data_IF_313772396784
#
_entry.id   IF_313772396784
#
_cell.length_a   1.000
_cell.length_b   1.000
_cell.length_c   1.000
_cell.angle_alpha   90.00
_cell.angle_beta   90.00
_cell.angle_gamma   90.00
#
_symmetry.space_group_name_H-M   'P 1'
#
loop_
_entity.id
_entity.type
_entity.pdbx_description
1 polymer ?
#
# COMPACT_ATOMS: atom_id res chain seq x y z
N UNK A 1 -2.67 12.75 -6.59
CA UNK A 1 -2.13 13.58 -5.81
C UNK A 1 -0.98 13.21 -4.60
N UNK A 2 -0.50 13.63 -3.95
CA UNK A 2 -0.22 13.62 -2.74
C UNK A 2 -0.56 14.14 -1.42
N UNK A 3 -1.05 14.07 -0.76
CA UNK A 3 -1.80 14.48 0.88
C UNK A 3 -0.94 14.17 2.20
N UNK A 4 -0.22 14.88 2.89
CA UNK A 4 0.16 15.19 3.81
C UNK A 4 -0.58 15.79 5.25
N UNK A 5 -0.67 14.72 5.98
CA UNK A 5 -1.58 15.07 7.34
C UNK A 5 -0.89 15.31 8.91
N UNK A 6 0.13 15.66 8.30
CA UNK A 6 0.93 16.69 9.49
C UNK A 6 0.39 17.39 10.26
N UNK A 7 -0.62 18.21 9.83
CA UNK A 7 -2.06 18.85 10.62
C UNK A 7 -3.17 18.53 10.13
N UNK A 8 -3.74 17.63 10.76
CA UNK A 8 -4.99 16.84 10.17
C UNK A 8 -6.15 17.86 9.69
N UNK A 9 -6.33 18.87 10.83
CA UNK A 9 -7.44 19.83 10.33
C UNK A 9 -7.41 20.47 8.98
N UNK A 10 -6.08 20.58 8.84
CA UNK A 10 -5.85 21.48 7.60
C UNK A 10 -4.52 20.49 6.46
N UNK A 11 -5.00 19.26 6.00
CA UNK A 11 -3.82 18.67 5.14
C UNK A 11 -3.49 19.05 3.78
N UNK A 12 -2.34 19.24 3.59
CA UNK A 12 -1.48 19.87 2.25
C UNK A 12 -1.98 19.09 1.38
N UNK A 13 -2.53 18.84 0.39
CA UNK A 13 -2.77 18.64 -0.28
C UNK A 13 -2.14 19.06 -1.80
N UNK A 14 -1.41 18.47 -2.81
CA UNK A 14 -0.65 18.54 -4.28
C UNK A 14 -1.17 17.76 -5.02
N UNK A 15 -1.78 18.56 -6.05
CA UNK A 15 -2.36 17.77 -7.42
C UNK A 15 -0.93 17.53 -8.04
N UNK A 16 -1.02 16.03 -8.53
CA UNK A 16 0.07 15.79 -9.77
C UNK A 16 -0.81 15.12 -10.89
N UNK A 17 -0.28 16.12 -12.11
CA UNK A 17 -0.77 16.04 -13.46
C UNK A 17 0.18 15.14 -14.44
N UNK A 18 -0.43 13.85 -14.05
CA UNK A 18 0.31 12.51 -14.24
C UNK A 18 -0.47 11.71 -15.45
N UNK A 19 -0.27 11.42 -16.59
CA UNK A 19 -1.45 10.83 -17.07
C UNK A 19 -0.10 9.16 -17.49
N UNK A 20 -0.42 8.31 -17.17
CA UNK A 20 0.14 6.98 -17.10
C UNK A 20 -0.23 6.35 -18.05
N UNK A 21 -0.77 6.73 -18.57
CA UNK A 21 -1.64 5.85 -20.28
C UNK A 21 -0.33 6.36 -20.97
N UNK A 22 -0.08 7.56 -20.91
CA UNK A 22 1.28 8.04 -21.99
C UNK A 22 2.07 7.68 -22.16
N UNK A 23 2.66 7.47 -20.62
CA UNK A 23 3.84 6.43 -20.17
C UNK A 23 3.89 4.73 -20.50
N UNK A 24 2.85 4.72 -21.10
CA UNK A 24 2.63 3.31 -21.81
C UNK A 24 2.02 1.90 -20.56
N UNK A 25 1.36 2.69 -19.32
CA UNK A 25 0.87 1.61 -17.91
C UNK A 25 -0.43 1.84 -18.12
N UNK A 26 -1.43 1.37 -17.39
CA UNK A 26 -2.66 1.22 -17.49
C UNK A 26 -2.49 1.02 -15.62
N UNK A 27 -3.32 1.92 -14.90
CA UNK A 27 -3.56 1.13 -13.34
C UNK A 27 -4.78 0.31 -12.98
N UNK A 28 -4.42 -0.89 -12.50
CA UNK A 28 -5.95 -1.84 -12.30
C UNK A 28 -6.23 -1.84 -10.97
N UNK A 29 -7.83 -2.10 -10.69
CA UNK A 29 -8.00 -2.57 -9.30
C UNK A 29 -8.29 -4.13 -9.51
N UNK A 30 -8.27 -4.71 -8.88
CA UNK A 30 -8.40 -6.37 -8.79
C UNK A 30 -9.30 -6.44 -7.01
N UNK A 31 -10.34 -6.66 -6.96
CA UNK A 31 -11.10 -7.33 -6.22
C UNK A 31 -10.72 -8.42 -5.48
N UNK A 32 -9.74 -8.70 -4.35
CA UNK A 32 -9.65 -10.01 -4.45
C UNK A 32 -10.56 -10.47 -3.34
N UNK A 33 -11.74 -10.01 -3.17
CA UNK A 33 -12.75 -10.98 -1.79
C UNK A 33 -12.42 -10.56 -0.79
N UNK A 34 -13.00 -11.69 0.17
CA UNK A 34 -12.50 -11.49 1.39
C UNK A 34 -13.60 -10.72 2.21
N UNK A 35 -13.92 -12.10 3.67
CA UNK A 35 -14.84 -11.10 4.48
C UNK A 35 -14.35 -10.21 5.92
N UNK A 36 -14.97 -9.29 5.74
CA UNK A 36 -14.22 -8.25 6.54
C UNK A 36 -14.57 -8.29 8.08
N UNK A 37 -16.03 -8.94 7.91
CA UNK A 37 -16.59 -9.53 9.65
C UNK A 37 -15.82 -9.32 10.90
N UNK A 38 -14.67 -9.90 10.75
CA UNK A 38 -13.85 -10.60 11.80
C UNK A 38 -12.41 -9.80 11.73
N UNK A 39 -12.27 -8.82 10.81
CA UNK A 39 -10.84 -8.58 10.36
C UNK A 39 -10.98 -7.17 11.84
N UNK A 40 -11.37 -6.86 12.60
CA UNK A 40 -11.55 -5.88 13.09
C UNK A 40 -10.30 -5.73 14.34
N UNK A 41 -10.04 -7.36 14.70
CA UNK A 41 -8.73 -7.33 15.45
C UNK A 41 -7.58 -7.27 14.66
N UNK A 42 -7.37 -7.49 13.80
CA UNK A 42 -6.47 -7.10 12.62
C UNK A 42 -5.73 -5.89 12.60
N UNK A 43 -7.02 -5.30 12.33
CA UNK A 43 -6.84 -3.60 12.09
C UNK A 43 -5.69 -3.12 13.44
N UNK A 44 -6.70 -3.21 14.22
CA UNK A 44 -6.38 -2.72 15.33
C UNK A 44 -5.46 -3.30 16.21
N UNK A 45 -5.00 -4.33 16.07
CA UNK A 45 -3.52 -4.74 16.31
C UNK A 45 -2.19 -3.81 15.45
N UNK A 46 -2.98 -3.27 14.66
CA UNK A 46 -1.94 -2.39 13.56
C UNK A 46 -1.44 -1.18 14.20
N UNK A 47 -2.64 -0.41 14.37
CA UNK A 47 -2.46 0.86 15.31
C UNK A 47 -1.93 1.04 16.49
N UNK A 48 -2.46 -0.39 17.69
CA UNK A 48 -2.23 -0.75 18.99
C UNK A 48 -0.70 -1.24 18.69
N UNK A 49 -0.10 -1.55 17.85
CA UNK A 49 1.48 -1.92 17.79
C UNK A 49 2.09 -1.07 17.52
N UNK A 50 2.03 0.06 17.01
CA UNK A 50 2.68 1.07 16.14
C UNK A 50 2.56 2.09 16.59
N UNK A 51 1.68 2.52 17.81
CA UNK A 51 1.37 3.46 18.92
C UNK A 51 2.18 2.51 20.02
N UNK A 52 2.30 1.93 20.61
CA UNK A 52 3.14 0.73 21.67
C UNK A 52 4.99 1.17 21.71
N UNK A 53 4.87 1.21 19.76
CA UNK A 53 5.96 1.89 19.94
C UNK A 53 6.46 3.50 20.01
N UNK A 54 5.76 4.05 19.71
CA UNK A 54 5.19 5.20 19.71
C UNK A 54 5.19 5.62 21.16
N UNK A 55 5.38 4.74 22.30
CA UNK A 55 4.81 5.49 23.36
C UNK A 55 6.16 5.02 24.10
N UNK A 56 6.75 4.38 23.71
CA UNK A 56 8.50 4.21 24.17
C UNK A 56 9.18 5.65 24.50
N UNK A 57 8.59 6.50 23.00
CA UNK A 57 9.64 7.36 22.88
C UNK A 57 8.85 9.14 23.38
N UNK A 58 7.57 8.57 24.25
CA UNK A 58 6.83 9.63 24.83
C UNK A 58 5.87 10.25 23.96
N UNK A 59 5.51 9.54 22.98
CA UNK A 59 4.89 10.11 21.61
C UNK A 59 3.48 9.23 21.64
N UNK A 60 2.78 9.81 20.95
CA UNK A 60 1.71 9.00 20.60
C UNK A 60 0.86 8.26 18.95
N UNK A 61 1.93 8.81 18.47
CA UNK A 61 2.21 8.31 16.92
C UNK A 61 3.69 8.43 16.24
N UNK A 62 3.68 7.19 15.60
CA UNK A 62 5.26 7.12 15.10
C UNK A 62 5.65 8.22 13.99
N UNK A 63 4.53 9.20 13.52
CA UNK A 63 5.34 10.52 13.39
C UNK A 63 5.87 11.37 13.44
N UNK A 64 5.79 11.12 14.92
CA UNK A 64 6.22 12.36 16.12
C UNK A 64 7.52 11.65 16.28
N UNK A 65 8.01 10.43 16.43
CA UNK A 65 9.14 9.58 16.44
C UNK A 65 9.92 9.73 15.64
N UNK A 66 11.46 10.11 15.92
CA UNK A 66 12.33 10.26 15.14
C UNK A 66 13.09 8.81 14.29
N UNK A 67 13.06 8.75 13.14
CA UNK A 67 13.75 7.56 12.86
C UNK A 67 15.20 6.67 13.32
N UNK A 68 15.99 8.01 13.01
CA UNK A 68 17.42 7.26 13.78
C UNK A 68 17.32 7.04 15.04
N UNK A 69 16.30 7.68 15.88
CA UNK A 69 16.09 7.65 17.50
C UNK A 69 15.49 6.08 17.75
N UNK A 70 14.70 6.13 16.66
CA UNK A 70 13.79 4.43 16.90
C UNK A 70 14.83 3.17 16.18
N UNK A 71 15.42 3.43 15.31
CA UNK A 71 16.66 2.32 14.93
C UNK A 71 17.74 2.20 16.27
N UNK A 72 18.31 3.33 16.77
CA UNK A 72 19.10 3.27 17.46
C UNK A 72 18.39 2.42 19.11
N UNK A 73 16.99 2.67 19.15
CA UNK A 73 16.36 1.68 20.40
C UNK A 73 15.88 0.75 20.33
N UNK A 74 16.21 0.15 18.47
CA UNK A 74 15.92 -1.06 18.95
C UNK A 74 15.73 -2.11 19.94
N UNK A 75 17.22 -2.83 20.06
CA UNK A 75 17.70 -3.44 21.87
C UNK A 75 16.56 -3.47 22.48
N UNK A 76 16.38 -1.72 23.02
CA UNK A 76 15.46 -1.90 24.23
C UNK A 76 13.90 -1.93 23.67
N UNK A 77 13.32 -1.50 22.59
CA UNK A 77 12.47 -1.61 22.29
C UNK A 77 11.67 -3.21 22.41
N UNK A 78 12.75 -3.72 21.79
CA UNK A 78 12.22 -5.32 21.75
C UNK A 78 12.34 -5.86 22.46
N UNK A 79 12.83 -5.64 24.04
CA UNK A 79 12.32 -5.80 25.51
C UNK A 79 10.71 -5.28 25.70
N UNK A 80 10.58 -4.54 25.22
CA UNK A 80 9.31 -3.67 25.63
C UNK A 80 7.94 -4.05 24.53
N UNK A 81 8.25 -4.04 23.47
CA UNK A 81 7.24 -4.46 22.54
C UNK A 81 7.61 -6.08 21.58
N UNK A 82 6.78 -5.96 20.86
CA UNK A 82 6.57 -7.42 19.74
C UNK A 82 7.33 -7.05 18.96
N UNK A 83 8.54 -8.34 18.39
CA UNK A 83 9.16 -8.30 16.99
C UNK A 83 7.65 -7.50 15.97
N UNK A 84 6.73 -8.22 16.15
CA UNK A 84 5.86 -7.36 14.82
C UNK A 84 5.65 -6.11 15.19
N UNK A 85 5.59 -5.39 16.08
CA UNK A 85 5.57 -3.99 16.36
C UNK A 85 6.56 -3.43 15.59
N UNK A 86 7.78 -3.74 15.79
CA UNK A 86 9.03 -3.11 15.38
C UNK A 86 9.01 -2.91 14.03
N UNK A 87 8.36 -4.30 13.43
CA UNK A 87 8.39 -4.69 11.88
C UNK A 87 7.46 -3.49 11.09
N UNK A 88 6.45 -3.41 12.06
CA UNK A 88 5.26 -2.42 11.74
C UNK A 88 5.82 -1.34 11.61
N UNK A 89 7.04 -0.59 12.77
CA UNK A 89 6.90 0.70 12.65
C UNK A 89 8.16 0.99 11.82
N UNK A 90 9.22 0.14 11.31
CA UNK A 90 9.83 -0.28 9.68
C UNK A 90 9.18 0.07 8.81
N UNK A 91 8.11 -0.72 8.61
CA UNK A 91 6.91 0.00 7.54
C UNK A 91 6.75 0.88 7.59
N UNK A 92 6.10 1.85 8.29
CA UNK A 92 5.75 3.45 8.49
C UNK A 92 6.71 3.64 7.97
N UNK A 93 7.77 3.90 8.88
CA UNK A 93 8.88 4.80 8.08
C UNK A 93 9.13 4.85 7.20
N UNK A 94 9.50 3.70 6.56
CA UNK A 94 9.84 3.22 5.01
C UNK A 94 8.27 3.59 4.28
N UNK A 95 7.42 3.53 3.82
CA UNK A 95 6.20 3.43 2.97
C UNK A 95 6.19 5.29 3.37
N UNK A 96 5.79 5.87 4.53
CA UNK A 96 6.09 7.22 4.44
C UNK A 96 7.13 8.10 3.91
N UNK A 97 8.56 7.40 3.90
CA UNK A 97 10.04 8.10 2.89
C UNK A 97 9.73 7.91 1.58
N UNK A 98 8.74 6.54 1.07
CA UNK A 98 8.75 6.38 -0.65
C UNK A 98 7.59 7.25 -0.89
N UNK A 99 5.99 7.96 -0.33
CA UNK A 99 5.86 8.74 -0.71
C UNK A 99 5.58 10.01 -1.32
N UNK A 100 6.70 10.88 -1.23
CA UNK A 100 7.86 12.18 -1.64
C UNK A 100 8.24 11.72 -2.75
N UNK A 101 8.94 10.65 -2.77
CA UNK A 101 9.78 9.49 -3.91
C UNK A 101 8.91 9.23 -4.98
N UNK A 102 7.94 9.12 -4.81
CA UNK A 102 6.49 8.22 -5.39
C UNK A 102 6.61 9.64 -6.57
N UNK A 103 5.86 10.39 -5.74
CA UNK A 103 5.03 12.03 -6.17
C UNK A 103 6.32 12.24 -6.97
N UNK A 104 7.59 13.09 -6.53
CA UNK A 104 8.23 13.16 -7.50
C UNK A 104 8.75 12.36 -8.83
N UNK A 105 9.02 11.01 -8.81
CA UNK A 105 8.88 10.40 -9.60
C UNK A 105 7.33 10.60 -10.75
N UNK A 106 6.44 10.52 -10.14
CA UNK A 106 5.36 11.32 -11.39
C UNK A 106 5.41 12.07 -12.46
N UNK A 107 6.05 13.70 -11.07
CA UNK A 107 6.13 14.49 -11.47
C UNK A 107 7.20 14.76 -13.20
N UNK A 108 8.48 13.92 -12.50
CA UNK A 108 9.42 13.78 -13.72
C UNK A 108 9.09 12.76 -14.55
N UNK A 109 8.18 12.15 -14.91
CA UNK A 109 7.68 11.13 -15.79
C UNK A 109 8.74 9.67 -15.06
N UNK A 110 9.49 9.69 -14.65
CA UNK A 110 9.96 8.48 -14.47
C UNK A 110 9.34 7.30 -13.60
N UNK A 111 9.02 6.55 -14.85
CA UNK A 111 7.99 5.35 -14.26
C UNK A 111 8.74 4.32 -13.65
N UNK A 112 10.21 3.85 -14.30
CA UNK A 112 10.86 3.55 -13.42
C UNK A 112 10.83 3.29 -11.67
N UNK A 113 11.53 4.65 -11.79
CA UNK A 113 11.60 4.69 -10.29
C UNK A 113 9.91 4.38 -9.33
N UNK A 114 8.89 4.97 -10.04
CA UNK A 114 7.29 4.98 -9.48
C UNK A 114 7.62 3.80 -9.20
N UNK A 115 7.40 2.65 -10.33
CA UNK A 115 7.19 1.07 -10.60
C UNK A 115 8.11 0.65 -9.15
N UNK A 116 9.41 0.70 -9.49
CA UNK A 116 9.92 0.41 -8.19
C UNK A 116 9.88 -0.16 -6.97
N UNK A 117 9.25 2.00 -6.71
CA UNK A 117 8.81 2.24 -5.49
C UNK A 117 7.67 1.63 -5.23
N UNK A 118 6.78 1.65 -5.50
CA UNK A 118 5.51 0.57 -5.59
C UNK A 118 5.74 -1.08 -5.48
N UNK A 119 6.40 -1.60 -6.09
CA UNK A 119 6.77 -2.80 -5.24
C UNK A 119 7.28 -2.77 -3.89
N UNK A 120 8.33 -1.89 -3.89
CA UNK A 120 8.74 -2.02 -2.84
C UNK A 120 7.94 -1.84 -1.31
N UNK A 121 6.85 -0.84 -1.60
CA UNK A 121 5.54 -0.99 -1.22
C UNK A 121 4.60 -2.22 -0.65
N UNK A 122 4.72 -2.84 -1.99
CA UNK A 122 4.13 -3.90 -1.89
C UNK A 122 4.48 -5.11 -1.03
N UNK A 123 5.92 -5.14 -1.42
CA UNK A 123 6.73 -6.29 -0.39
C UNK A 123 7.06 -5.60 0.81
N UNK A 124 6.73 -4.36 1.21
CA UNK A 124 6.99 -4.00 2.85
C UNK A 124 5.17 -4.45 3.41
N UNK A 125 4.81 -4.12 2.56
CA UNK A 125 2.93 -5.21 3.60
C UNK A 125 3.07 -6.52 3.17
N UNK A 126 3.82 -7.39 2.69
CA UNK A 126 3.88 -8.81 3.06
C UNK A 126 4.78 -8.61 4.58
N UNK A 127 6.16 -8.44 4.07
CA UNK A 127 7.52 -8.68 5.08
C UNK A 127 6.85 -7.60 6.73
N UNK A 128 6.75 -6.71 6.34
CA UNK A 128 7.07 -5.44 7.78
C UNK A 128 5.50 -5.10 7.73
N UNK A 129 4.62 -4.98 7.47
CA UNK A 129 3.30 -4.53 7.73
C UNK A 129 2.58 -5.36 8.25
N UNK A 130 2.52 -6.93 7.17
CA UNK A 130 2.11 -7.94 7.81
C UNK A 130 0.52 -8.04 7.71
N UNK A 131 -0.13 -7.35 6.42
CA UNK A 131 -1.55 -6.67 6.24
C UNK A 131 -2.00 -7.54 4.81
N UNK A 132 -1.49 -8.51 4.52
CA UNK A 132 -1.38 -9.37 3.60
C UNK A 132 -2.36 -10.72 3.56
N UNK A 133 -1.77 -11.22 4.71
CA UNK A 133 -2.14 -12.41 5.52
C UNK A 133 -2.84 -12.59 6.71
N UNK A 134 -4.11 -12.16 6.80
CA UNK A 134 -5.03 -12.35 8.16
C UNK A 134 -4.40 -13.57 8.86
N UNK A 135 -4.91 -13.99 10.14
CA UNK A 135 -4.55 -14.94 10.66
C UNK A 135 -5.25 -16.08 10.36
N UNK A 136 -6.30 -16.49 9.96
CA UNK A 136 -7.12 -17.09 8.94
C UNK A 136 -6.66 -17.26 7.68
N UNK A 137 -5.66 -18.58 7.28
CA UNK A 137 -5.16 -19.42 6.38
C UNK A 137 -6.11 -19.15 4.84
N UNK A 138 -7.24 -19.60 5.29
CA UNK A 138 -8.58 -19.48 4.07
C UNK A 138 -8.69 -18.51 3.22
N UNK A 139 -8.52 -17.46 3.89
CA UNK A 139 -8.59 -15.75 3.78
C UNK A 139 -7.35 -14.64 3.59
N UNK A 140 -6.87 -15.77 2.11
CA UNK A 140 -5.53 -15.05 1.45
C UNK A 140 -5.85 -14.61 0.27
N UNK A 141 -7.14 -13.79 -0.04
CA UNK A 141 -7.36 -13.55 -1.44
C UNK A 141 -6.29 -12.59 -1.94
N UNK A 142 -5.40 -11.44 -1.29
CA UNK A 142 -4.70 -10.36 -1.50
C UNK A 142 -3.19 -10.91 -1.75
N UNK A 143 -3.13 -11.78 -1.10
CA UNK A 143 -1.93 -12.87 -1.00
C UNK A 143 -1.91 -13.66 -2.23
N UNK A 144 -2.48 -14.25 -2.56
CA UNK A 144 -2.86 -15.16 -4.05
C UNK A 144 -2.75 -13.83 -5.36
N UNK A 145 -3.60 -12.72 -5.36
CA UNK A 145 -3.27 -11.88 -5.90
C UNK A 145 -2.16 -10.96 -6.54
N UNK A 146 -1.30 -11.06 -5.47
CA UNK A 146 -0.03 -9.87 -5.17
C UNK A 146 0.78 -10.94 -6.04
N UNK A 147 1.18 -12.18 -5.65
CA UNK A 147 1.75 -13.26 -5.95
C UNK A 147 1.59 -13.77 -7.44
N UNK A 148 0.24 -13.29 -7.96
CA UNK A 148 0.04 -13.62 -9.49
C UNK A 148 1.02 -11.92 -10.32
N UNK A 149 0.09 -11.15 -9.50
CA UNK A 149 0.32 -9.70 -10.55
C UNK A 149 2.17 -9.83 -10.42
N UNK A 150 2.44 -9.98 -9.23
CA UNK A 150 4.40 -10.23 -9.51
C UNK A 150 4.69 -11.11 -10.34
N UNK A 151 4.38 -12.49 -10.48
CA UNK A 151 4.70 -13.14 -11.48
C UNK A 151 4.34 -12.53 -13.17
N UNK A 152 2.96 -12.35 -13.08
CA UNK A 152 2.90 -11.78 -14.56
C UNK A 152 3.35 -10.33 -14.78
N UNK A 153 3.93 -8.90 -14.30
CA UNK A 153 4.24 -8.19 -13.94
C UNK A 153 5.91 -8.09 -13.83
N UNK A 154 6.31 -8.97 -13.72
CA UNK A 154 8.25 -8.97 -13.46
C UNK A 154 8.99 -8.46 -14.56
N UNK A 155 9.70 -7.74 -13.89
CA UNK A 155 10.34 -6.65 -15.09
C UNK A 155 9.59 -5.61 -15.73
N UNK A 156 8.58 -5.51 -15.60
CA UNK A 156 7.93 -4.77 -16.64
C UNK A 156 6.28 -3.96 -15.98
N UNK A 157 5.99 -4.51 -14.73
CA UNK A 157 4.88 -3.82 -14.10
C UNK A 157 5.57 -3.11 -12.47
N UNK A 158 3.93 -3.43 -12.11
CA UNK A 158 3.92 -2.83 -10.41
C UNK A 158 2.72 -3.54 -9.75
N UNK A 159 2.82 -3.51 -8.56
CA UNK A 159 2.15 -4.28 -7.31
C UNK A 159 1.75 -3.74 -6.21
N UNK A 160 0.44 -3.64 -5.32
CA UNK A 160 0.74 -3.96 -4.09
C UNK A 160 -0.51 -3.90 -3.52
N UNK A 161 -0.95 -3.55 -2.33
CA UNK A 161 -2.48 -3.56 -1.90
C UNK A 161 -2.54 -2.25 -1.71
N UNK A 162 -3.98 -2.09 -1.61
CA UNK A 162 -5.23 -1.12 -1.92
C UNK A 162 -5.78 -1.37 -0.70
N UNK A 163 -5.46 0.12 0.11
CA UNK A 163 -6.26 -0.08 1.22
C UNK A 163 -5.98 -0.41 2.69
N UNK A 164 -6.65 -0.62 3.59
CA UNK A 164 -6.15 -1.64 4.74
C UNK A 164 -5.92 -2.63 4.80
N UNK A 165 -5.82 -3.60 3.41
CA UNK A 165 -5.06 -5.04 3.79
C UNK A 165 -6.27 -5.90 4.28
N UNK A 166 -5.36 -7.61 4.23
CA UNK A 166 -6.32 -8.20 5.14
C UNK A 166 -7.24 -8.99 4.02
N UNK A 167 -8.31 -8.23 3.77
CA UNK A 167 -9.33 -8.52 2.35
C UNK A 167 -9.20 -7.24 1.58
N UNK A 168 -10.27 -7.10 0.58
CA UNK A 168 -10.28 -6.22 -0.50
C UNK A 168 -9.44 -6.19 -1.26
N UNK A 169 -8.78 -5.44 -1.93
CA UNK A 169 -8.50 -4.84 -3.64
C UNK A 169 -6.90 -4.84 -3.42
N UNK A 170 -5.74 -5.25 -4.51
CA UNK A 170 -4.84 -4.71 -5.18
C UNK A 170 -4.86 -3.81 -6.08
N UNK A 171 -4.19 -2.86 -6.04
CA UNK A 171 -3.65 -1.72 -7.29
C UNK A 171 -2.19 -2.45 -7.87
N UNK A 172 -2.29 -2.62 -9.25
CA UNK A 172 -1.53 -2.79 -10.16
C UNK A 172 -0.91 -2.00 -11.33
N UNK A 173 0.14 -1.66 -11.78
CA UNK A 173 0.74 -1.47 -13.36
C UNK A 173 0.88 -1.66 -13.62
N UNK A 174 -0.11 -1.75 -15.06
CA UNK A 174 0.31 -2.78 -16.20
C UNK A 174 0.54 -2.02 -16.97
N UNK A 175 1.47 -2.87 -18.09
CA UNK A 175 1.69 -1.99 -19.49
C UNK A 175 0.58 -2.16 -19.99
N UNK A 176 0.15 -1.37 -20.89
CA UNK A 176 -1.24 -0.97 -21.97
C UNK A 176 -0.91 -2.45 -22.46
N UNK A 177 0.28 -3.37 -23.19
CA UNK A 177 -0.21 -4.42 -23.97
C UNK A 177 -0.43 -5.34 -23.36
N UNK A 178 -0.32 -5.87 -21.91
CA UNK A 178 -0.78 -6.99 -21.22
C UNK A 178 -1.54 -6.83 -20.58
N UNK A 179 -2.64 -6.02 -20.65
CA UNK A 179 -3.78 -5.75 -20.33
C UNK A 179 -4.98 -6.29 -20.32
N UNK A 180 -5.19 -7.04 -20.95
CA UNK A 180 -6.29 -7.97 -21.64
C UNK A 180 -5.74 -9.54 -21.05
N UNK A 181 -4.66 -9.73 -21.16
CA UNK A 181 -4.02 -11.07 -20.72
C UNK A 181 -4.03 -10.90 -18.52
N UNK A 182 -3.54 -9.90 -18.15
CA UNK A 182 -3.55 -9.94 -17.12
C UNK A 182 -4.86 -9.89 -16.45
N UNK A 183 -6.06 -8.76 -16.83
CA UNK A 183 -7.26 -8.72 -16.47
C UNK A 183 -7.93 -10.51 -16.51
N UNK A 184 -8.18 -11.27 -18.09
CA UNK A 184 -8.50 -12.51 -18.21
C UNK A 184 -7.51 -13.37 -16.88
N UNK A 185 -6.68 -13.79 -16.26
CA UNK A 185 -5.76 -14.29 -15.60
C UNK A 185 -6.68 -13.53 -14.19
N UNK A 186 -6.68 -12.50 -13.84
CA UNK A 186 -7.23 -12.09 -12.15
C UNK A 186 -8.64 -13.02 -12.57
N UNK A 187 -9.54 -12.84 -13.19
CA UNK A 187 -11.23 -13.41 -13.62
C UNK A 187 -10.77 -14.60 -13.40
N UNK A 188 -10.18 -15.64 -14.20
CA UNK A 188 -9.95 -16.61 -13.84
C UNK A 188 -9.64 -17.20 -12.44
N UNK A 189 -9.36 -16.20 -11.63
CA UNK A 189 -9.37 -17.05 -9.97
C UNK A 189 -10.46 -16.08 -9.09
N UNK A 190 -10.90 -14.83 -9.49
CA UNK A 190 -11.42 -14.17 -8.47
C UNK A 190 -12.79 -14.20 -8.86
N UNK A 191 -13.10 -14.46 -10.32
CA UNK A 191 -14.47 -14.59 -10.65
C UNK A 191 -14.90 -13.79 -11.67
N UNK A 192 -15.52 -13.25 -12.53
CA UNK A 192 -15.83 -12.09 -13.59
C UNK A 192 -16.38 -10.67 -13.54
N UNK A 193 -15.21 -9.50 -13.94
CA UNK A 193 -15.22 -8.31 -13.06
C UNK A 193 -14.61 -8.38 -12.06
N UNK A 194 -13.26 -8.77 -11.34
CA UNK A 194 -13.19 -8.45 -10.34
C UNK A 194 -12.41 -7.90 -10.85
N UNK A 195 -11.53 -7.95 -12.14
CA UNK A 195 -10.41 -6.71 -12.35
C UNK A 195 -10.89 -5.58 -13.61
N UNK A 196 -10.77 -4.54 -12.77
CA UNK A 196 -10.86 -3.51 -13.97
C UNK A 196 -9.60 -2.55 -13.80
N UNK A 197 -9.67 -2.07 -15.04
CA UNK A 197 -8.75 -0.49 -15.42
C UNK A 197 -9.49 0.59 -14.80
N UNK A 198 -8.65 1.30 -13.84
CA UNK A 198 -9.08 2.60 -13.28
C UNK A 198 -8.69 3.86 -14.15
N UNK A 199 -9.95 4.69 -14.13
CA UNK A 199 -9.39 5.94 -14.88
C UNK A 199 -9.65 7.06 -13.83
N UNK A 200 -8.40 7.97 -13.73
CA UNK A 200 -8.55 8.76 -12.26
C UNK A 200 -9.31 10.13 -13.37
N UNK A 201 -10.53 10.31 -12.25
CA UNK A 201 -11.06 11.60 -12.93
C UNK A 201 -10.03 12.88 -12.58
N UNK A 202 -10.28 13.81 -13.23
CA UNK A 202 -9.61 15.24 -13.25
C UNK A 202 -10.39 16.05 -12.01
N UNK A 203 -12.19 15.31 -11.08
CA UNK A 203 -12.07 15.94 -10.34
C UNK A 203 -12.75 15.41 -8.96
N UNK A 204 -12.40 15.74 -8.10
CA UNK A 204 -13.03 15.20 -6.79
C UNK A 204 -14.67 15.27 -6.54
N UNK A 205 -14.49 14.91 -5.10
CA UNK A 205 -16.01 15.12 -5.09
C UNK A 205 -17.16 16.06 -5.17
N UNK A 206 -18.19 15.74 -6.02
CA UNK A 206 -18.89 17.18 -6.14
C UNK A 206 -20.03 17.24 -5.96
N UNK A 207 -20.45 18.51 -5.07
CA UNK A 207 -22.07 18.47 -4.53
C UNK A 207 -22.95 18.70 -5.68
N UNK A 208 -23.81 17.66 -5.50
CA UNK A 208 -25.08 17.73 -6.50
C UNK A 208 -26.03 18.25 -5.79
N UNK A 209 -26.73 19.65 -6.32
CA UNK A 209 -27.94 19.93 -5.78
C UNK A 209 -28.84 19.29 -5.99
#
# INVERSE_FOLDING_TARGET
MAIDFEQPEEPKIEKIDCDLSKLGYAICIVNCGGNHADLTHEYAAVTKEMGDVARFFGKTVLREVDEAAFYASLGQLRKSVSDRALLRAMHFFGDNARVPKQAEALKMRDIETFRRLMNESGHSSFTLLQNVCPTDASERGLALALALSERMLTGKGAWRVHGGGFAGTILALVPLGDMADYQVQMEKVFGSGCCYRFAVRPVGGVKIG
#
